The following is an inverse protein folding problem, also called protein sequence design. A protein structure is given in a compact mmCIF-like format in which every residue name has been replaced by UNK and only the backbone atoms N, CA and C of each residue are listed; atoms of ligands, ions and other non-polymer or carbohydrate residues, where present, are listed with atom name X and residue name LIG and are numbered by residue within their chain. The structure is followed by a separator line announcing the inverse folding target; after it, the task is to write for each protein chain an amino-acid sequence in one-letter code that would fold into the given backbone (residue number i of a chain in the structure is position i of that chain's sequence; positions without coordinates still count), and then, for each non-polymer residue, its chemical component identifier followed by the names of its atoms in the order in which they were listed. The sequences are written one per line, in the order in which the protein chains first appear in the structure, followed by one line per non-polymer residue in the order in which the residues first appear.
data_IF_563515510054
#
_entry.id   IF_563515510054
#
_cell.length_a   1.000
_cell.length_b   1.000
_cell.length_c   1.000
_cell.angle_alpha   90.00
_cell.angle_beta   90.00
_cell.angle_gamma   90.00
#
_symmetry.space_group_name_H-M   'P 1'
#
loop_
_entity.id
_entity.type
_entity.pdbx_description
1 polymer ?
#
# COMPACT_ATOMS: atom_id res chain seq x y z
N UNK A 1 14.97 -5.55 -14.94
CA UNK A 1 13.76 -4.99 -15.11
C UNK A 1 13.87 -4.36 -13.46
N UNK A 2 13.30 -3.34 -13.14
CA UNK A 2 13.36 -2.45 -12.07
C UNK A 2 11.80 -2.80 -11.73
N UNK A 3 11.10 -3.39 -10.57
CA UNK A 3 10.03 -2.66 -10.14
C UNK A 3 9.81 -1.64 -9.31
N UNK A 4 8.41 -1.04 -9.39
CA UNK A 4 8.25 0.13 -8.47
C UNK A 4 7.01 0.72 -8.61
N UNK A 5 6.13 0.88 -7.73
CA UNK A 5 5.30 1.23 -6.31
C UNK A 5 4.82 2.77 -6.71
N UNK A 6 3.61 3.38 -7.20
CA UNK A 6 3.36 4.77 -7.36
C UNK A 6 2.40 4.69 -6.27
N UNK A 7 2.41 5.05 -4.98
CA UNK A 7 1.89 5.56 -3.86
C UNK A 7 0.94 6.83 -3.56
N UNK A 8 0.04 6.25 -2.86
CA UNK A 8 -1.11 7.82 -2.58
C UNK A 8 -1.75 8.49 -3.69
N UNK A 9 -1.98 7.41 -4.00
CA UNK A 9 -3.38 8.30 -6.43
C UNK A 9 -4.38 8.23 -5.06
N UNK A 10 -4.46 10.21 -6.36
CA UNK A 10 -5.96 10.53 -5.39
C UNK A 10 -6.90 10.78 -6.39
N UNK A 11 -6.34 10.84 -8.00
CA UNK A 11 -7.12 10.29 -9.13
C UNK A 11 -6.78 9.34 -10.12
N UNK A 12 -7.59 9.19 -11.30
CA UNK A 12 -7.34 8.27 -12.01
C UNK A 12 -6.07 8.66 -12.88
N UNK A 13 -6.08 9.89 -13.57
CA UNK A 13 -5.03 10.32 -14.54
C UNK A 13 -3.90 10.06 -14.00
N UNK A 14 -3.76 10.16 -12.90
CA UNK A 14 -2.05 9.78 -12.02
C UNK A 14 -1.90 8.69 -12.12
N UNK A 15 -3.02 7.38 -11.74
CA UNK A 15 -2.76 6.40 -12.15
C UNK A 15 -2.89 5.77 -13.61
N UNK A 16 -3.44 6.50 -14.46
CA UNK A 16 -3.37 6.44 -15.61
C UNK A 16 -1.67 6.40 -16.11
N UNK A 17 -1.68 7.88 -15.41
CA UNK A 17 0.39 7.83 -16.23
C UNK A 17 1.09 6.94 -15.33
N UNK A 18 0.76 6.59 -14.23
CA UNK A 18 1.43 5.75 -13.47
C UNK A 18 1.86 4.19 -14.22
N UNK A 19 0.69 3.76 -14.94
CA UNK A 19 0.51 2.34 -15.68
C UNK A 19 1.51 2.82 -16.89
N UNK A 20 0.93 3.71 -17.67
CA UNK A 20 2.41 4.05 -18.95
C UNK A 20 3.61 4.12 -18.66
N UNK A 21 4.18 4.40 -17.69
CA UNK A 21 5.40 4.50 -17.58
C UNK A 21 5.77 3.05 -16.66
N UNK A 22 5.44 2.74 -16.93
CA UNK A 22 5.60 1.34 -16.52
C UNK A 22 5.37 0.71 -15.01
N UNK A 23 4.61 1.50 -14.06
CA UNK A 23 4.49 1.07 -12.47
C UNK A 23 3.73 -0.32 -12.18
N UNK A 24 4.69 -1.29 -11.42
CA UNK A 24 4.46 -2.29 -10.96
C UNK A 24 3.10 -2.50 -10.09
N UNK A 25 3.09 -1.18 -9.73
CA UNK A 25 2.23 -1.41 -7.95
C UNK A 25 1.48 -0.07 -8.12
N UNK A 26 0.16 0.31 -8.10
CA UNK A 26 -0.28 1.38 -7.91
C UNK A 26 -0.97 1.36 -6.01
N UNK A 27 -0.75 2.32 -5.50
CA UNK A 27 -0.94 2.52 -4.08
C UNK A 27 -1.78 3.42 -3.57
N UNK A 28 -2.73 2.88 -2.78
CA UNK A 28 -4.18 3.85 -2.26
C UNK A 28 -3.83 3.79 -0.63
N UNK A 29 -3.92 5.03 -0.21
CA UNK A 29 -3.33 5.03 1.27
C UNK A 29 -4.69 5.21 1.80
N UNK A 30 -5.20 4.07 2.59
CA UNK A 30 -6.30 4.10 3.78
C UNK A 30 -6.03 4.45 5.02
N UNK A 31 -4.48 4.64 5.46
CA UNK A 31 -4.07 4.70 6.80
C UNK A 31 -4.60 5.85 7.17
N UNK A 32 -5.76 5.84 8.32
CA UNK A 32 -6.50 7.06 8.65
C UNK A 32 -5.69 7.97 9.82
N UNK A 33 -6.21 9.38 9.07
CA UNK A 33 -5.25 10.86 9.58
C UNK A 33 -4.60 10.92 9.05
N UNK A 34 -3.91 10.19 7.15
CA UNK A 34 -2.88 10.97 7.15
C UNK A 34 -2.82 11.76 5.88
N UNK A 35 -1.95 13.01 5.50
CA UNK A 35 -2.26 13.72 4.25
C UNK A 35 -3.08 12.76 3.00
N UNK A 36 -1.88 11.60 2.78
CA UNK A 36 -2.98 10.93 1.45
C UNK A 36 -4.27 10.06 1.47
N UNK A 37 -4.15 10.07 2.78
CA UNK A 37 -5.55 9.42 2.71
C UNK A 37 -6.86 9.52 1.70
N UNK A 38 -7.15 8.45 1.03
CA UNK A 38 -8.33 8.20 0.02
C UNK A 38 -9.61 7.75 1.35
N UNK A 39 -10.91 8.11 0.92
CA UNK A 39 -12.01 7.10 1.21
C UNK A 39 -12.11 6.11 0.44
N UNK A 40 -12.96 5.13 0.87
CA UNK A 40 -13.17 4.03 0.08
C UNK A 40 -14.13 4.83 -1.17
N UNK A 41 -15.38 5.23 -0.95
CA UNK A 41 -15.81 5.77 -2.31
C UNK A 41 -15.06 6.66 -3.16
N UNK A 42 -13.79 7.12 -2.66
CA UNK A 42 -12.79 7.71 -3.52
C UNK A 42 -12.30 6.92 -4.33
N UNK A 43 -11.54 5.78 -3.43
CA UNK A 43 -11.00 4.81 -4.28
C UNK A 43 -11.60 4.27 -5.04
N UNK A 44 -13.07 3.67 -4.65
CA UNK A 44 -13.84 3.02 -5.73
C UNK A 44 -13.92 3.82 -7.13
N UNK A 45 -14.21 5.34 -6.81
CA UNK A 45 -14.32 5.89 -8.19
C UNK A 45 -13.24 6.01 -9.03
N UNK A 46 -11.86 6.29 -8.02
CA UNK A 46 -10.09 6.71 -8.67
C UNK A 46 -10.37 4.84 -9.63
N UNK A 47 -10.39 3.61 -9.43
CA UNK A 47 -10.31 1.98 -9.43
C UNK A 47 -11.20 2.13 -10.38
N UNK A 48 -12.46 2.57 -10.75
CA UNK A 48 -13.21 2.17 -12.09
C UNK A 48 -13.07 3.08 -12.80
N UNK A 49 -12.82 4.40 -12.75
CA UNK A 49 -12.32 5.41 -13.99
C UNK A 49 -11.27 4.54 -14.93
N UNK A 50 -10.17 3.93 -13.71
CA UNK A 50 -9.05 3.76 -14.03
C UNK A 50 -9.12 3.02 -15.23
N UNK A 51 -9.39 1.80 -14.91
CA UNK A 51 -10.36 0.74 -15.51
C UNK A 51 -10.90 0.40 -16.52
N UNK A 52 -12.02 1.66 -16.64
CA UNK A 52 -12.87 1.96 -17.89
C UNK A 52 -11.92 2.29 -18.73
N UNK A 53 -10.59 3.33 -18.39
CA UNK A 53 -9.64 3.74 -19.58
C UNK A 53 -8.65 2.85 -19.96
N UNK A 54 -8.21 2.46 -19.29
CA UNK A 54 -7.13 1.48 -19.36
C UNK A 54 -7.24 0.33 -19.31
N UNK A 55 -8.19 -0.75 -18.91
CA UNK A 55 -8.68 -1.70 -19.37
C UNK A 55 -8.37 -2.84 -17.50
N UNK A 56 -8.52 -4.03 -17.77
CA UNK A 56 -7.62 -5.08 -16.66
C UNK A 56 -6.33 -5.13 -17.64
N UNK A 57 -5.76 -5.97 -16.38
CA UNK A 57 -4.13 -6.01 -16.69
C UNK A 57 -3.12 -4.77 -16.18
N UNK A 58 -2.40 -5.22 -16.22
CA UNK A 58 -0.87 -4.26 -15.54
C UNK A 58 -1.00 -3.94 -14.31
N UNK A 59 -0.25 -3.23 -13.82
CA UNK A 59 0.15 -2.62 -12.06
C UNK A 59 -0.83 -3.61 -11.47
N UNK A 60 -0.43 -4.31 -10.15
CA UNK A 60 -1.18 -4.55 -8.91
C UNK A 60 -1.73 -3.60 -8.02
N UNK A 61 -2.56 -3.84 -8.36
CA UNK A 61 -3.42 -2.83 -6.86
C UNK A 61 -3.53 -2.89 -5.34
N UNK A 62 -2.22 -2.42 -4.94
CA UNK A 62 -2.05 -1.85 -3.36
C UNK A 62 -2.86 -0.94 -2.37
N UNK A 63 -3.45 -1.59 -1.47
CA UNK A 63 -4.03 -0.77 -0.31
C UNK A 63 -2.96 -0.91 1.12
N UNK A 64 -2.79 0.39 1.73
CA UNK A 64 -2.34 0.99 2.64
C UNK A 64 -3.10 0.84 3.94
N UNK A 65 -2.40 -0.17 5.13
CA UNK A 65 -3.06 0.43 6.17
C UNK A 65 -2.42 0.25 7.43
N UNK A 66 -2.87 0.46 8.55
CA UNK A 66 -1.90 0.76 9.60
C UNK A 66 -3.29 0.66 10.71
N UNK A 67 -3.29 -0.49 11.55
CA UNK A 67 -3.80 -0.94 12.73
C UNK A 67 -5.27 -0.99 12.65
N UNK A 68 -5.65 -0.95 11.53
CA UNK A 68 -7.32 -0.87 11.26
C UNK A 68 -8.05 -2.22 11.42
N UNK A 69 -9.36 -2.22 12.13
CA UNK A 69 -9.72 -3.53 12.22
C UNK A 69 -9.86 -4.10 10.92
N UNK A 70 -9.17 -5.55 11.44
CA UNK A 70 -9.56 -6.58 10.11
C UNK A 70 -10.92 -6.32 9.22
N UNK A 71 -12.29 -5.94 9.91
CA UNK A 71 -12.91 -6.16 9.10
C UNK A 71 -13.22 -4.82 8.41
N UNK A 72 -12.36 -3.57 8.59
CA UNK A 72 -12.55 -2.62 7.62
C UNK A 72 -12.14 -3.07 6.37
N UNK A 73 -10.55 -3.71 6.72
CA UNK A 73 -9.82 -3.75 5.61
C UNK A 73 -10.03 -4.65 4.52
N UNK A 74 -10.76 -5.91 4.97
CA UNK A 74 -11.24 -6.67 3.81
C UNK A 74 -12.54 -6.30 3.26
N UNK A 75 -13.45 -4.97 3.51
CA UNK A 75 -14.19 -4.74 2.72
C UNK A 75 -13.89 -4.07 2.19
N UNK A 76 -12.40 -3.08 2.45
CA UNK A 76 -12.00 -2.23 1.38
C UNK A 76 -11.41 -2.91 0.61
N UNK A 77 -10.56 -3.88 0.60
CA UNK A 77 -10.01 -4.79 -0.72
C UNK A 77 -11.12 -5.53 -1.27
N UNK A 78 -12.43 -6.04 -0.82
CA UNK A 78 -13.25 -6.77 -1.49
C UNK A 78 -14.38 -5.39 -2.50
N UNK A 79 -14.19 -4.41 -1.91
CA UNK A 79 -15.02 -3.37 -2.69
C UNK A 79 -14.09 -2.73 -3.90
N UNK A 80 -12.81 -2.91 -3.49
CA UNK A 80 -11.60 -2.04 -4.40
C UNK A 80 -10.99 -3.27 -5.56
N UNK A 81 -11.09 -4.52 -5.05
CA UNK A 81 -10.63 -5.52 -5.86
C UNK A 81 -8.76 -5.35 -5.80
N UNK A 82 -8.56 -5.13 -4.51
CA UNK A 82 -7.00 -4.90 -4.27
C UNK A 82 -5.98 -6.31 -4.30
N UNK A 83 -5.69 -6.24 -4.69
CA UNK A 83 -4.24 -7.59 -4.74
C UNK A 83 -3.34 -8.10 -3.80
N UNK A 84 -3.21 -6.44 -3.53
CA UNK A 84 -2.44 -6.70 -1.99
C UNK A 84 -2.68 -5.42 -1.10
N UNK A 85 -2.29 -5.90 0.05
CA UNK A 85 -2.60 -4.95 1.51
C UNK A 85 -1.13 -4.87 1.93
N UNK A 86 -0.77 -3.51 2.03
CA UNK A 86 0.14 -3.04 2.46
C UNK A 86 0.22 -2.66 4.32
N UNK A 87 0.99 -3.34 5.04
CA UNK A 87 0.68 -3.36 6.90
C UNK A 87 1.86 -2.09 7.01
N UNK A 88 1.56 -1.32 7.48
CA UNK A 88 2.44 -0.18 8.10
C UNK A 88 2.53 -0.21 9.47
N UNK A 89 1.28 -0.63 9.97
CA UNK A 89 1.59 -0.32 11.66
C UNK A 89 2.17 -1.58 12.30
N UNK A 90 1.29 -2.03 13.43
CA UNK A 90 1.94 -2.90 14.38
C UNK A 90 0.92 -4.46 14.43
N UNK A 91 0.51 -4.58 13.11
CA UNK A 91 -0.14 -5.90 12.67
C UNK A 91 0.99 -7.33 12.89
N UNK A 92 0.29 -8.16 13.62
CA UNK A 92 1.17 -9.48 14.01
C UNK A 92 0.45 -10.73 12.31
N UNK A 93 1.22 -11.84 12.31
CA UNK A 93 1.29 -12.73 12.22
C UNK A 93 -0.65 -13.26 12.11
N UNK A 94 -0.99 -13.08 13.05
CA UNK A 94 -2.36 -13.91 13.18
C UNK A 94 -2.84 -12.46 12.48
N UNK A 95 -2.87 -11.22 12.38
CA UNK A 95 -3.94 -10.79 12.22
C UNK A 95 -3.50 -10.24 10.04
N UNK A 96 -2.35 -10.79 9.66
CA UNK A 96 -2.05 -11.07 8.36
C UNK A 96 -2.86 -12.06 8.11
N UNK A 97 -3.15 -13.44 8.73
CA UNK A 97 -3.72 -14.69 8.31
C UNK A 97 -4.96 -14.09 8.12
N UNK A 98 -5.85 -13.34 8.65
CA UNK A 98 -7.26 -12.80 8.15
C UNK A 98 -7.12 -11.93 6.88
N UNK A 99 -6.05 -11.49 6.71
CA UNK A 99 -5.90 -10.56 5.30
C UNK A 99 -6.81 -11.01 3.83
N UNK A 100 -7.74 -10.66 3.64
CA UNK A 100 -8.16 -11.39 2.19
C UNK A 100 -6.90 -10.94 0.96
N UNK A 101 -6.49 -10.43 1.30
CA UNK A 101 -4.74 -10.04 -0.06
C UNK A 101 -3.87 -10.64 -0.05
N UNK A 102 -2.85 -10.73 -1.05
CA UNK A 102 -1.17 -10.63 -0.28
C UNK A 102 -1.28 -9.81 0.49
N UNK A 103 -0.35 -9.90 1.69
CA UNK A 103 0.50 -9.17 2.53
C UNK A 103 1.51 -8.91 2.21
N UNK A 104 1.85 -7.73 2.30
CA UNK A 104 3.02 -6.91 1.95
C UNK A 104 3.01 -6.01 3.47
N UNK A 105 4.14 -6.80 4.19
CA UNK A 105 4.67 -5.88 5.64
C UNK A 105 6.05 -5.36 5.33
N UNK A 106 5.16 -3.94 5.48
CA UNK A 106 6.36 -2.49 5.64
C UNK A 106 7.19 -2.93 7.33
N UNK A 107 8.26 -3.47 7.23
CA UNK A 107 9.55 -2.91 8.47
C UNK A 107 10.02 -1.97 8.55
N UNK A 108 10.24 -1.51 9.57
CA UNK A 108 11.03 -0.32 10.67
C UNK A 108 12.35 -0.82 10.81
N UNK A 109 13.27 -0.79 10.17
CA UNK A 109 14.87 -1.22 10.66
C UNK A 109 16.22 -0.03 11.57
N UNK A 110 15.57 0.00 12.37
CA UNK A 110 17.01 0.56 13.13
C UNK A 110 18.19 0.23 12.98
N UNK A 111 18.98 1.28 12.35
CA UNK A 111 20.33 0.49 12.27
C UNK A 111 21.08 0.55 13.48
N UNK A 112 20.69 1.03 14.39
CA UNK A 112 20.84 1.30 15.76
C UNK A 112 22.73 2.19 16.21
N UNK A 113 23.32 2.63 14.80
CA UNK A 113 24.21 3.15 14.70
C UNK A 113 24.30 4.60 15.13
N UNK A 114 24.70 4.88 16.11
CA UNK A 114 24.98 6.10 16.88
C UNK A 114 24.72 7.47 15.81
N UNK A 115 23.08 7.23 16.99
CA UNK A 115 22.10 8.23 16.35
C UNK A 115 22.78 9.79 16.36
N UNK A 116 23.85 9.75 16.85
CA UNK A 116 24.93 11.07 16.77
C UNK A 116 25.51 11.73 15.88
N UNK A 117 25.17 10.63 15.02
CA UNK A 117 26.26 11.26 13.89
C UNK A 117 24.67 10.88 12.67
N UNK A 118 23.95 10.82 12.79
CA UNK A 118 22.44 11.27 12.07
C UNK A 118 22.01 12.55 12.39
N UNK A 119 21.92 13.35 11.33
CA UNK A 119 21.10 14.73 12.01
C UNK A 119 19.67 14.05 12.43
N UNK A 120 19.00 15.45 13.07
CA UNK A 120 17.80 14.63 13.53
C UNK A 120 16.75 14.75 12.57
N UNK A 121 16.92 15.51 11.37
CA UNK A 121 15.87 15.12 10.07
C UNK A 121 16.36 14.14 9.36
N UNK A 122 17.66 13.07 9.63
CA UNK A 122 18.01 12.22 9.07
C UNK A 122 17.16 11.16 9.27
N UNK A 123 16.63 10.12 8.75
CA UNK A 123 15.81 9.18 9.17
C UNK A 123 16.87 8.13 9.39
N UNK A 124 16.53 7.74 10.89
CA UNK A 124 17.49 7.24 11.71
C UNK A 124 17.31 4.90 11.40
N UNK A 125 15.88 5.24 10.46
CA UNK A 125 15.87 3.94 10.58
C UNK A 125 15.43 3.78 9.04
N UNK A 126 15.62 2.67 7.98
CA UNK A 126 14.71 2.39 6.75
C UNK A 126 14.02 1.83 6.61
N UNK A 127 12.47 1.25 6.30
CA UNK A 127 11.51 1.12 5.77
C UNK A 127 11.85 -0.21 4.42
N UNK A 128 11.65 -1.48 5.27
CA UNK A 128 11.53 -2.70 4.00
C UNK A 128 10.06 -2.81 4.21
N UNK A 129 9.93 -3.18 2.94
CA UNK A 129 8.94 -3.60 2.74
C UNK A 129 8.96 -5.46 2.11
N UNK A 130 8.41 -5.79 2.60
CA UNK A 130 8.52 -7.56 2.39
C UNK A 130 7.13 -8.37 2.21
N UNK A 131 7.24 -9.02 1.17
CA UNK A 131 6.16 -9.74 1.17
C UNK A 131 6.06 -11.06 1.95
N UNK A 132 4.94 -11.45 2.53
CA UNK A 132 4.90 -12.54 3.33
C UNK A 132 3.69 -13.42 2.57
N UNK A 133 4.48 -14.52 2.95
CA UNK A 133 3.67 -16.09 2.44
C UNK A 133 2.34 -16.36 3.46
N UNK A 134 0.95 -16.30 3.00
CA UNK A 134 -0.29 -16.56 3.44
C UNK A 134 -0.01 -18.36 3.61
N UNK A 135 0.96 -19.07 3.12
CA UNK A 135 0.52 -20.64 3.06
C UNK A 135 1.54 -21.17 3.84
N UNK A 136 2.09 -20.17 5.32
CA UNK A 136 2.92 -21.24 5.81
C UNK A 136 2.35 -22.88 6.56
#
# INVERSE_FOLDING_TARGET
MTLFKICGLKDSQNAIVARENGASFLGFVFVHGVKREVSLDLAIRIIDEYRYESGRGGPALVGLFANQPIEEVNEIISECGLDYAQLCGEEDKSYWDEVDAEVIKQVKIDFGVNSKLINSDSVSYTHLTLPTNREV
#
